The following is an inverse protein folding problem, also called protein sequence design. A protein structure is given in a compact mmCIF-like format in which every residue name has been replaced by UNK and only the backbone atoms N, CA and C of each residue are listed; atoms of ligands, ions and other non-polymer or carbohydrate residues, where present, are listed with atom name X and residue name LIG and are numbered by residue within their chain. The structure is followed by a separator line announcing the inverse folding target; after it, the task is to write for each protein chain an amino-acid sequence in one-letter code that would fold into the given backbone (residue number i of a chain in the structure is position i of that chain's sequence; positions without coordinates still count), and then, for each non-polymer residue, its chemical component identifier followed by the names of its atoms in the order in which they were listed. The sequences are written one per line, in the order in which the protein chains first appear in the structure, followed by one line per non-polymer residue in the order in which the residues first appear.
data_IF_043835088986
#
_entry.id   IF_043835088986
#
_cell.length_a   1.000
_cell.length_b   1.000
_cell.length_c   1.000
_cell.angle_alpha   90.00
_cell.angle_beta   90.00
_cell.angle_gamma   90.00
#
_symmetry.space_group_name_H-M   'P 1'
#
loop_
_entity.id
_entity.type
_entity.pdbx_description
1 polymer ?
#
# COMPACT_ATOMS: atom_id res chain seq x y z
N UNK A 1 -8.85 -36.04 2.92
CA UNK A 1 -9.56 -34.75 2.33
C UNK A 1 -8.64 -33.22 2.73
N UNK A 2 -8.73 -33.04 3.45
CA UNK A 2 -8.22 -32.24 4.58
C UNK A 2 -6.83 -31.88 4.30
N UNK A 3 -6.08 -33.54 4.31
CA UNK A 3 -5.09 -33.24 4.25
C UNK A 3 -4.03 -32.56 2.40
N UNK A 4 -4.92 -33.46 2.01
CA UNK A 4 -4.55 -33.14 0.74
C UNK A 4 -4.93 -31.09 0.31
N UNK A 5 -5.66 -31.22 0.50
CA UNK A 5 -5.49 -29.36 0.57
C UNK A 5 -4.57 -28.84 1.38
N UNK A 6 -3.58 -29.46 2.79
CA UNK A 6 -3.24 -28.65 3.85
C UNK A 6 -1.45 -28.97 2.26
N UNK A 7 -1.47 -30.07 2.02
CA UNK A 7 -0.20 -30.48 1.25
C UNK A 7 -0.08 -29.39 0.17
N UNK A 8 -1.15 -28.77 -1.09
CA UNK A 8 -1.43 -28.21 -1.79
C UNK A 8 -1.02 -26.51 -1.19
N UNK A 9 -1.52 -26.22 0.21
CA UNK A 9 -0.99 -25.26 0.44
C UNK A 9 0.49 -24.89 0.78
N UNK A 10 0.52 -25.91 1.21
CA UNK A 10 2.47 -25.81 1.44
C UNK A 10 2.86 -25.86 0.38
N UNK A 11 2.71 -26.35 -0.77
CA UNK A 11 3.32 -26.34 -2.42
C UNK A 11 3.16 -24.80 -2.44
N UNK A 12 2.14 -24.21 -2.56
CA UNK A 12 1.74 -23.17 -3.05
C UNK A 12 2.69 -21.89 -2.31
N UNK A 13 2.46 -22.24 -0.99
CA UNK A 13 3.62 -21.49 0.07
C UNK A 13 5.41 -21.20 -0.53
N UNK A 14 5.32 -22.23 -1.11
CA UNK A 14 6.72 -22.43 -1.56
C UNK A 14 6.86 -21.82 -2.89
N UNK A 15 6.38 -21.41 -3.93
CA UNK A 15 5.65 -21.13 -5.12
C UNK A 15 6.13 -19.21 -4.59
N UNK A 16 5.26 -19.17 -3.76
CA UNK A 16 5.14 -17.52 -3.13
C UNK A 16 6.92 -17.37 -2.81
N UNK A 17 7.43 -17.88 -2.28
CA UNK A 17 8.51 -17.21 -1.64
C UNK A 17 9.51 -17.16 -2.65
N UNK A 18 9.36 -17.69 -3.63
CA UNK A 18 10.38 -17.37 -4.81
C UNK A 18 10.36 -16.03 -5.43
N UNK A 19 9.33 -15.56 -5.22
CA UNK A 19 8.55 -13.89 -5.68
C UNK A 19 8.89 -13.04 -4.59
N UNK A 20 9.87 -12.10 -5.19
CA UNK A 20 10.28 -11.10 -3.81
C UNK A 20 9.44 -9.90 -4.65
N UNK A 21 9.47 -9.87 -5.85
CA UNK A 21 9.02 -8.61 -6.91
C UNK A 21 7.50 -8.32 -6.25
N UNK A 22 7.20 -6.71 -6.54
CA UNK A 22 5.78 -6.40 -6.04
C UNK A 22 5.31 -6.23 -7.57
N UNK A 23 4.19 -6.57 -7.54
CA UNK A 23 3.48 -6.72 -8.69
C UNK A 23 2.22 -5.63 -8.93
N UNK A 24 1.13 -6.28 -9.78
CA UNK A 24 -0.39 -5.52 -9.69
C UNK A 24 -0.78 -5.77 -8.76
N UNK A 25 -1.82 -4.79 -8.04
CA UNK A 25 -2.91 -5.04 -7.03
C UNK A 25 -4.10 -3.94 -7.18
N UNK A 26 -5.14 -4.95 -7.58
CA UNK A 26 -6.14 -4.15 -7.27
C UNK A 26 -7.23 -4.68 -6.51
N UNK A 27 -7.44 -3.71 -5.31
CA UNK A 27 -7.72 -3.93 -4.01
C UNK A 27 -9.49 -3.00 -4.05
N UNK A 28 -10.37 -3.52 -3.61
CA UNK A 28 -11.57 -2.74 -3.39
C UNK A 28 -11.56 -1.88 -2.53
N UNK A 29 -11.41 -0.67 -2.99
CA UNK A 29 -11.17 0.87 -1.96
C UNK A 29 -11.95 1.10 -0.97
N UNK A 30 -12.12 1.58 0.35
CA UNK A 30 -12.76 1.67 1.15
C UNK A 30 -13.02 3.00 0.81
N UNK A 31 -14.51 3.90 0.89
CA UNK A 31 -14.95 4.71 0.46
C UNK A 31 -15.17 5.50 1.72
N UNK A 32 -15.19 6.98 1.80
CA UNK A 32 -15.10 7.59 2.59
C UNK A 32 -14.85 9.40 2.43
N UNK A 33 -15.35 10.10 3.38
CA UNK A 33 -14.66 12.12 3.78
C UNK A 33 -13.08 11.81 3.21
N UNK A 34 -12.65 12.40 1.86
CA UNK A 34 -11.67 12.92 2.06
C UNK A 34 -11.19 13.81 2.60
N UNK A 35 -9.82 13.92 3.52
CA UNK A 35 -9.42 14.17 4.79
C UNK A 35 -8.08 15.21 3.95
N UNK A 36 -7.80 14.82 2.92
CA UNK A 36 -6.15 14.83 2.54
C UNK A 36 -6.26 14.08 1.19
N UNK A 37 -5.66 15.00 0.08
CA UNK A 37 -5.54 14.10 -0.93
C UNK A 37 -4.24 14.89 -1.49
N UNK A 38 -3.33 14.05 -2.49
CA UNK A 38 -2.27 14.28 -3.73
C UNK A 38 -1.55 13.34 -4.16
N UNK A 39 -0.90 13.95 -5.32
CA UNK A 39 -0.65 13.12 -6.27
C UNK A 39 0.98 12.64 -5.81
N UNK A 40 1.40 11.77 -6.44
CA UNK A 40 2.90 11.42 -5.92
C UNK A 40 3.80 11.87 -6.89
N UNK A 41 4.79 12.24 -6.63
CA UNK A 41 5.66 13.06 -7.42
C UNK A 41 6.98 12.41 -7.86
N UNK A 42 7.67 12.35 -8.99
CA UNK A 42 8.77 11.77 -9.15
C UNK A 42 10.36 12.25 -8.58
N UNK A 43 10.71 11.59 -7.55
CA UNK A 43 11.97 11.42 -7.59
C UNK A 43 12.99 10.90 -8.05
N UNK A 44 13.83 9.86 -7.41
CA UNK A 44 14.41 9.31 -7.98
C UNK A 44 14.29 8.04 -8.95
N UNK A 45 12.84 7.82 -8.99
CA UNK A 45 12.13 6.83 -10.06
C UNK A 45 10.75 7.91 -10.11
N UNK A 46 10.58 7.54 -11.51
CA UNK A 46 9.71 7.51 -12.34
C UNK A 46 8.31 7.35 -11.38
N UNK A 47 7.53 8.02 -10.78
CA UNK A 47 5.71 7.53 -10.27
C UNK A 47 5.25 8.62 -9.72
N UNK A 48 3.89 8.11 -10.30
CA UNK A 48 2.59 8.04 -10.45
C UNK A 48 1.67 7.97 -9.85
N UNK A 49 0.36 8.31 -9.65
CA UNK A 49 -0.51 7.62 -8.74
C UNK A 49 -1.01 8.92 -8.00
N UNK A 50 -2.31 8.80 -7.28
CA UNK A 50 -2.62 9.49 -6.15
C UNK A 50 -2.66 8.84 -4.69
N UNK A 51 -2.04 9.65 -3.75
CA UNK A 51 -2.87 8.87 -2.45
C UNK A 51 -3.52 10.03 -1.75
N UNK A 52 -4.69 9.68 -0.84
CA UNK A 52 -5.54 10.10 -0.11
C UNK A 52 -5.58 9.68 1.18
N UNK A 53 -6.05 10.53 2.25
CA UNK A 53 -6.41 10.08 3.57
C UNK A 53 -7.90 9.97 3.43
N UNK A 54 -8.27 9.01 3.93
CA UNK A 54 -10.00 9.08 4.12
C UNK A 54 -10.14 8.79 5.39
N UNK A 55 -11.83 9.45 5.75
CA UNK A 55 -12.34 8.75 7.06
C UNK A 55 -13.70 8.02 6.60
N UNK A 56 -13.89 6.91 6.82
CA UNK A 56 -15.06 6.12 6.58
C UNK A 56 -16.23 6.01 7.64
N UNK A 57 -17.36 5.65 7.29
CA UNK A 57 -18.55 6.33 8.22
C UNK A 57 -18.37 6.04 9.89
N UNK A 58 -17.49 5.20 9.92
CA UNK A 58 -17.33 4.03 11.45
C UNK A 58 -16.24 4.92 12.15
N UNK A 59 -15.77 6.24 11.13
CA UNK A 59 -14.25 7.06 11.76
C UNK A 59 -13.24 6.72 11.55
N UNK A 60 -12.99 5.19 10.75
CA UNK A 60 -11.87 4.94 10.71
C UNK A 60 -10.97 5.51 9.57
N UNK A 61 -9.52 5.50 9.77
CA UNK A 61 -9.03 6.34 8.74
C UNK A 61 -8.08 5.23 7.58
N UNK A 62 -7.75 5.95 6.72
CA UNK A 62 -7.72 4.97 5.66
C UNK A 62 -6.60 5.67 4.72
N UNK A 63 -5.57 5.03 4.18
CA UNK A 63 -4.20 5.52 3.53
C UNK A 63 -4.85 4.74 1.98
N UNK A 64 -5.61 5.84 0.89
CA UNK A 64 -5.52 4.82 -0.36
C UNK A 64 -5.16 5.32 -1.25
N UNK A 65 -4.06 4.37 -2.62
CA UNK A 65 -3.20 4.51 -3.15
C UNK A 65 -4.40 4.46 -4.79
N UNK A 66 -4.32 4.95 -5.25
CA UNK A 66 -5.24 4.83 -6.49
C UNK A 66 -3.89 5.04 -8.16
N UNK A 67 -4.15 4.02 -8.48
CA UNK A 67 -3.34 4.04 -10.34
C UNK A 67 -1.52 4.71 -10.06
N UNK A 68 -1.36 3.76 -9.01
CA UNK A 68 0.20 3.56 -8.63
C UNK A 68 0.73 3.42 -9.58
N UNK A 69 1.52 4.02 -10.16
CA UNK A 69 2.74 2.98 -11.06
C UNK A 69 4.09 3.94 -10.84
N UNK A 70 4.84 2.68 -10.25
CA UNK A 70 6.49 3.14 -9.71
C UNK A 70 7.41 1.78 -10.12
N UNK A 71 9.06 2.34 -9.93
CA UNK A 71 9.75 1.10 -10.22
C UNK A 71 9.50 0.36 -9.05
N UNK A 72 10.17 -1.18 -9.35
CA UNK A 72 10.76 -2.18 -8.08
C UNK A 72 11.74 -2.18 -7.66
N UNK A 73 11.71 -2.53 -6.60
CA UNK A 73 12.82 -2.06 -5.09
C UNK A 73 12.87 -2.94 -4.16
N UNK A 74 14.30 -3.52 -3.72
CA UNK A 74 14.22 -4.78 -2.87
C UNK A 74 13.24 -4.26 -1.59
N UNK A 75 13.21 -2.94 -0.89
CA UNK A 75 12.33 -2.70 -0.04
C UNK A 75 11.55 -1.13 0.42
N UNK A 76 10.53 -1.44 -0.18
CA UNK A 76 9.90 -0.32 -0.47
C UNK A 76 8.62 -0.05 0.02
N UNK A 77 8.78 0.95 1.05
CA UNK A 77 7.76 0.99 2.41
C UNK A 77 6.72 2.84 2.10
N UNK A 78 6.07 2.66 2.63
CA UNK A 78 5.70 3.87 2.68
C UNK A 78 5.89 4.93 3.94
N UNK A 79 5.95 6.16 4.38
CA UNK A 79 5.69 6.98 5.42
C UNK A 79 5.07 8.09 4.50
N UNK A 80 4.38 9.02 5.81
CA UNK A 80 3.67 9.58 6.14
C UNK A 80 4.71 11.11 6.49
N UNK A 81 4.52 12.09 6.16
CA UNK A 81 4.88 13.08 6.87
C UNK A 81 4.37 14.03 6.40
N UNK A 82 3.96 14.85 7.49
CA UNK A 82 3.17 16.83 7.49
C UNK A 82 4.33 17.59 7.01
N UNK A 83 5.72 16.93 6.43
CA UNK A 83 6.52 17.80 5.92
C UNK A 83 7.11 17.35 4.51
N UNK A 84 7.03 17.97 3.73
CA UNK A 84 7.92 17.98 2.43
C UNK A 84 9.45 17.11 2.42
N UNK A 85 9.64 17.83 3.48
CA UNK A 85 11.31 17.15 3.86
C UNK A 85 11.57 15.52 4.07
N UNK A 86 9.79 15.14 4.60
CA UNK A 86 9.87 13.72 5.24
C UNK A 86 10.30 13.23 6.79
N UNK A 87 10.11 14.88 7.26
CA UNK A 87 10.62 14.76 8.82
C UNK A 87 9.89 15.22 9.20
N UNK A 88 8.98 15.03 10.90
CA UNK A 88 9.00 13.81 11.19
C UNK A 88 8.27 12.68 9.97
N UNK A 89 8.28 11.58 9.92
CA UNK A 89 7.71 10.40 9.10
C UNK A 89 7.03 9.56 9.89
N UNK A 90 5.86 8.56 9.98
CA UNK A 90 5.60 7.48 10.63
C UNK A 90 5.18 6.60 9.34
N UNK A 91 5.89 5.67 9.79
CA UNK A 91 6.10 4.13 8.47
C UNK A 91 4.47 3.89 8.71
N UNK A 92 3.91 3.48 7.53
CA UNK A 92 2.64 2.62 7.10
C UNK A 92 3.00 1.37 7.59
N UNK A 93 4.18 0.85 6.35
CA UNK A 93 4.28 -0.34 6.26
C UNK A 93 4.82 -0.53 4.90
N UNK A 94 5.38 -1.84 4.56
CA UNK A 94 5.59 -2.31 2.89
C UNK A 94 4.73 -1.84 1.86
N UNK A 95 5.47 -1.22 1.33
CA UNK A 95 4.51 -0.98 -0.57
C UNK A 95 4.03 -2.51 -1.03
N UNK A 96 2.35 -2.30 -1.07
CA UNK A 96 1.79 -3.75 -1.11
C UNK A 96 2.37 -4.07 -2.87
N UNK A 97 2.20 -3.08 -3.80
CA UNK A 97 2.50 -3.19 -4.84
C UNK A 97 3.11 -2.11 -5.72
N UNK A 98 3.67 -2.54 -6.54
CA UNK A 98 4.21 -0.98 -7.55
C UNK A 98 3.41 -0.51 -8.71
N UNK A 99 2.43 -1.28 -8.69
CA UNK A 99 1.02 -0.69 -9.90
C UNK A 99 0.01 -1.21 -9.11
N UNK A 100 -0.99 -0.05 -9.62
CA UNK A 100 -2.49 -0.42 -9.33
C UNK A 100 -3.16 0.23 -8.07
N UNK A 101 -4.31 -0.10 -7.71
CA UNK A 101 -4.96 0.28 -6.37
C UNK A 101 -5.44 -0.33 -4.79
N UNK A 102 -4.75 0.16 -4.43
CA UNK A 102 -4.56 -0.47 -2.40
C UNK A 102 -4.88 0.97 -1.47
N UNK A 103 -5.13 -0.18 -0.09
CA UNK A 103 -4.96 0.69 1.01
C UNK A 103 -4.58 0.22 1.94
N UNK A 104 -4.34 1.05 3.19
CA UNK A 104 -3.93 0.98 4.46
C UNK A 104 -4.57 1.21 5.41
N UNK A 105 -5.22 0.42 6.31
CA UNK A 105 -5.66 0.88 7.54
C UNK A 105 -5.05 1.84 8.40
N UNK A 106 -5.63 3.24 8.98
CA UNK A 106 -4.46 3.62 9.85
C UNK A 106 -4.76 3.69 11.23
N UNK A 107 -3.91 3.04 12.28
CA UNK A 107 -4.54 2.90 13.36
C UNK A 107 -3.79 3.68 14.40
N UNK A 108 -3.15 4.54 14.17
CA UNK A 108 -2.27 5.45 14.68
C UNK A 108 -3.13 6.98 14.30
N UNK A 109 -3.03 7.92 15.59
CA UNK A 109 -3.10 9.02 15.05
C UNK A 109 -1.86 9.77 14.09
N UNK A 110 -2.79 10.32 13.13
CA UNK A 110 -2.07 11.19 12.03
C UNK A 110 -2.53 12.21 12.07
N UNK A 111 -1.56 13.17 12.43
CA UNK A 111 -1.66 14.93 12.49
C UNK A 111 -1.70 15.39 10.81
#
# INVERSE_FOLDING_TARGET
MKKNILLLFVLFLLVSCKKSALDNTNESLPTGTVLSSGNFVSNSHTTSGTAKIISDAAGKKFLVIENLKTDNGPDLRIWLSPNTNGSPFQEIGFLKAVTGNFSYELTTTID
#
